data_IF_114041130421
#
_entry.id   IF_114041130421
#
_cell.length_a   1.000
_cell.length_b   1.000
_cell.length_c   1.000
_cell.angle_alpha   90.00
_cell.angle_beta   90.00
_cell.angle_gamma   90.00
#
_symmetry.space_group_name_H-M   'P 1'
#
loop_
_entity.id
_entity.type
_entity.pdbx_description
1 polymer ?
#
# COMPACT_ATOMS: atom_id res chain seq x y z
N UNK A 1 2.53 -3.46 -16.99
CA UNK A 1 3.93 -3.54 -15.15
C UNK A 1 3.19 -4.67 -14.50
N UNK A 2 4.50 -6.00 -14.30
CA UNK A 2 4.32 -6.96 -13.32
C UNK A 2 5.17 -6.47 -12.09
N UNK A 3 4.64 -7.10 -10.80
CA UNK A 3 5.39 -7.27 -9.34
C UNK A 3 6.98 -7.90 -9.49
N UNK A 4 6.87 -8.55 -10.61
CA UNK A 4 8.33 -9.11 -10.52
C UNK A 4 9.73 -8.29 -11.08
N UNK A 5 8.93 -6.95 -11.71
CA UNK A 5 9.84 -5.96 -12.05
C UNK A 5 10.39 -5.01 -10.52
N UNK A 6 9.65 -4.82 -10.00
CA UNK A 6 9.81 -4.17 -8.54
C UNK A 6 11.23 -4.51 -7.74
N UNK A 7 12.28 -4.23 -7.55
CA UNK A 7 13.18 -4.99 -6.76
C UNK A 7 12.97 -5.32 -4.95
N UNK A 8 13.60 -6.56 -5.16
CA UNK A 8 13.12 -7.18 -4.17
C UNK A 8 12.83 -6.59 -2.77
N UNK A 9 14.06 -5.90 -1.98
CA UNK A 9 13.98 -5.10 -1.08
C UNK A 9 12.65 -4.34 -0.93
N UNK A 10 12.15 -3.46 -2.19
CA UNK A 10 11.04 -2.72 -1.99
C UNK A 10 9.81 -3.22 -1.93
N UNK A 11 9.53 -4.85 -2.25
CA UNK A 11 8.62 -6.02 -2.65
C UNK A 11 8.79 -6.68 -0.90
N UNK A 12 9.70 -6.62 -0.36
CA UNK A 12 10.29 -7.05 1.03
C UNK A 12 9.56 -5.88 2.29
N UNK A 13 9.64 -5.11 1.99
CA UNK A 13 9.45 -3.52 2.82
C UNK A 13 7.56 -3.18 3.19
N UNK A 14 6.92 -3.68 1.77
CA UNK A 14 5.99 -3.30 0.92
C UNK A 14 5.02 -5.04 1.84
N UNK A 15 5.41 -6.05 1.80
CA UNK A 15 4.97 -6.78 2.27
C UNK A 15 5.13 -6.95 3.96
N UNK A 16 5.99 -6.19 4.63
CA UNK A 16 5.94 -6.10 6.23
C UNK A 16 4.95 -4.74 6.63
N UNK A 17 4.93 -4.05 5.36
CA UNK A 17 3.55 -3.12 5.82
C UNK A 17 2.48 -3.45 5.69
N UNK A 18 2.21 -4.10 4.88
CA UNK A 18 0.52 -4.93 4.46
C UNK A 18 0.57 -5.95 5.61
N UNK A 19 1.31 -6.81 6.08
CA UNK A 19 1.00 -7.58 6.82
C UNK A 19 0.74 -6.95 8.43
N UNK A 20 0.91 -5.79 8.45
CA UNK A 20 1.04 -4.82 9.68
C UNK A 20 -0.73 -4.42 9.94
N UNK A 21 -1.00 -3.70 8.41
CA UNK A 21 -2.06 -2.96 7.97
C UNK A 21 -3.24 -4.39 7.90
N UNK A 22 -2.76 -5.81 7.60
CA UNK A 22 -3.88 -6.50 7.75
C UNK A 22 -4.33 -6.87 9.31
N UNK A 23 -3.03 -7.22 9.99
CA UNK A 23 -3.73 -7.34 11.73
C UNK A 23 -4.41 -6.56 12.46
N UNK A 24 -3.64 -5.44 11.54
CA UNK A 24 -4.82 -3.63 12.57
C UNK A 24 -6.35 -3.98 11.95
N UNK A 25 -6.39 -4.24 10.47
CA UNK A 25 -7.86 -4.59 9.94
C UNK A 25 -8.51 -5.28 10.60
N UNK A 26 -7.66 -6.56 10.63
CA UNK A 26 -8.85 -7.84 11.57
C UNK A 26 -8.81 -7.29 12.72
N UNK A 27 -8.19 -6.85 13.74
CA UNK A 27 -8.22 -6.21 15.05
C UNK A 27 -9.82 -5.38 15.16
N UNK A 28 -9.83 -4.71 13.90
CA UNK A 28 -10.94 -3.42 13.74
C UNK A 28 -11.90 -4.61 13.65
N UNK A 29 -11.92 -4.71 12.67
CA UNK A 29 -13.28 -5.56 11.94
C UNK A 29 -13.85 -6.51 13.42
N UNK A 30 -12.86 -7.07 14.29
CA UNK A 30 -13.50 -8.18 15.43
C UNK A 30 -13.76 -7.25 16.13
N UNK A 31 -13.53 -6.09 16.94
CA UNK A 31 -13.77 -4.97 17.64
C UNK A 31 -15.41 -4.61 17.55
N UNK A 32 -15.56 -4.53 15.98
CA UNK A 32 -17.14 -4.15 15.69
C UNK A 32 -17.62 -5.55 15.78
N UNK A 33 -17.50 -6.83 15.46
CA UNK A 33 -18.47 -7.75 15.86
C UNK A 33 -19.12 -8.07 17.04
N UNK A 34 -18.01 -8.09 17.80
CA UNK A 34 -18.19 -8.21 18.81
C UNK A 34 -18.93 -7.12 20.00
N UNK A 35 -19.04 -6.05 19.72
CA UNK A 35 -19.02 -5.02 19.87
C UNK A 35 -18.87 -4.36 21.20
N UNK A 36 -19.07 -3.46 21.92
CA UNK A 36 -18.56 -2.70 23.03
C UNK A 36 -16.97 -1.69 23.35
N UNK A 37 -16.46 -1.92 22.20
CA UNK A 37 -15.51 -0.76 21.82
C UNK A 37 -15.52 0.50 21.62
N UNK A 38 -14.18 0.81 22.23
CA UNK A 38 -14.20 2.43 22.05
C UNK A 38 -14.24 2.64 20.35
N UNK A 39 -14.72 3.94 20.26
CA UNK A 39 -14.59 4.68 18.95
C UNK A 39 -13.81 4.89 19.01
N UNK A 40 -13.39 5.86 19.27
CA UNK A 40 -12.14 6.61 19.17
C UNK A 40 -10.92 5.89 18.74
N UNK A 41 -10.80 4.52 19.73
CA UNK A 41 -9.89 3.83 19.38
C UNK A 41 -9.82 3.35 18.11
N UNK A 42 -11.13 2.83 17.43
CA UNK A 42 -11.56 2.01 16.40
C UNK A 42 -11.11 2.90 15.12
N UNK A 43 -11.37 4.00 15.22
CA UNK A 43 -11.12 4.77 14.21
C UNK A 43 -9.77 5.32 14.05
N UNK A 44 -8.94 5.29 15.43
CA UNK A 44 -7.11 5.63 15.32
C UNK A 44 -6.29 4.37 14.57
N UNK A 45 -7.11 3.28 15.14
CA UNK A 45 -6.78 2.08 14.16
C UNK A 45 -6.65 1.87 12.76
N UNK A 46 -7.84 2.05 12.46
CA UNK A 46 -8.31 2.32 10.97
C UNK A 46 -7.67 3.32 10.36
N UNK A 47 -7.22 4.61 10.73
CA UNK A 47 -6.70 5.59 10.18
C UNK A 47 -4.93 5.16 9.95
N UNK A 48 -4.35 4.49 11.27
CA UNK A 48 -3.20 3.27 11.18
C UNK A 48 -2.76 2.09 10.33
N UNK A 49 -3.94 1.56 9.99
CA UNK A 49 -3.85 0.71 8.62
C UNK A 49 -4.08 1.20 7.61
N UNK A 50 -5.15 2.25 7.08
CA UNK A 50 -4.49 3.18 6.12
C UNK A 50 -3.36 3.72 6.06
N UNK A 51 -3.07 4.78 6.35
CA UNK A 51 -1.24 4.70 6.57
C UNK A 51 -0.37 3.73 6.52
N UNK A 52 -0.52 2.51 6.70
CA UNK A 52 0.41 1.88 6.81
C UNK A 52 0.11 1.17 4.88
N UNK A 53 -1.12 0.95 4.48
CA UNK A 53 -1.05 0.40 3.34
C UNK A 53 -0.77 1.61 2.22
N UNK A 54 -1.09 2.99 2.49
CA UNK A 54 -0.50 3.77 1.65
C UNK A 54 1.16 4.12 1.33
N UNK A 55 1.97 3.85 2.31
CA UNK A 55 2.86 3.46 2.61
C UNK A 55 3.75 2.54 1.78
N UNK A 56 2.97 1.27 1.74
CA UNK A 56 3.35 0.57 1.02
C UNK A 56 3.10 0.25 -0.76
N UNK A 57 1.90 0.87 -0.68
CA UNK A 57 1.70 1.54 -1.99
C UNK A 57 2.73 2.53 -2.49
N UNK A 58 3.18 3.61 -2.34
CA UNK A 58 3.63 4.44 -2.32
C UNK A 58 4.97 3.99 -2.70
N UNK A 59 5.83 3.52 -1.72
CA UNK A 59 6.92 2.22 -2.21
C UNK A 59 7.22 1.52 -3.07
N UNK A 60 6.14 0.90 -3.49
CA UNK A 60 6.03 -0.12 -4.53
C UNK A 60 6.22 0.36 -5.47
N UNK A 61 5.16 2.18 -5.72
CA UNK A 61 4.96 2.53 -7.15
C UNK A 61 6.25 3.74 -7.51
N UNK A 62 7.05 4.04 -6.67
CA UNK A 62 8.26 4.75 -6.65
C UNK A 62 9.50 3.46 -7.06
N UNK A 63 9.55 2.68 -6.76
CA UNK A 63 10.51 1.57 -7.01
C UNK A 63 10.00 1.03 -8.61
N UNK A 64 8.59 0.76 -8.74
CA UNK A 64 8.58 0.53 -10.14
C UNK A 64 8.67 1.72 -11.55
N UNK A 65 8.47 2.53 -10.96
CA UNK A 65 8.35 3.77 -11.56
C UNK A 65 10.27 4.20 -12.10
N UNK A 66 10.98 3.97 -11.24
CA UNK A 66 12.53 3.80 -11.37
C UNK A 66 12.72 2.67 -12.36
N UNK A 67 12.26 1.67 -12.08
CA UNK A 67 12.40 0.46 -13.16
C UNK A 67 12.14 0.65 -14.35
N UNK A 68 10.74 0.70 -14.37
CA UNK A 68 10.31 1.63 -15.80
C UNK A 68 10.69 2.91 -16.67
N UNK A 69 11.34 3.69 -15.78
CA UNK A 69 12.17 4.69 -16.51
C UNK A 69 13.56 4.59 -17.15
N UNK A 70 14.45 3.34 -16.52
CA UNK A 70 15.65 2.81 -16.89
C UNK A 70 15.75 1.31 -17.87
N UNK A 71 14.23 0.73 -17.70
CA UNK A 71 13.75 -0.59 -18.93
C UNK A 71 12.39 -0.26 -19.19
N UNK A 72 12.18 0.79 -20.14
CA UNK A 72 10.83 0.89 -20.55
C UNK A 72 10.46 0.10 -21.77
N UNK A 73 9.25 -0.51 -21.39
CA UNK A 73 8.61 -1.90 -22.13
C UNK A 73 7.55 -1.11 -22.67
N UNK A 74 6.82 -1.65 -24.17
CA UNK A 74 5.66 -1.22 -24.29
C UNK A 74 4.46 -1.16 -23.60
N UNK A 75 4.38 -2.62 -22.81
CA UNK A 75 3.38 -3.36 -21.84
C UNK A 75 3.58 -2.28 -20.66
N UNK A 76 4.32 -1.10 -20.52
CA UNK A 76 4.63 0.06 -18.92
C UNK A 76 3.76 0.44 -19.22
N UNK A 77 3.00 0.95 -17.78
CA UNK A 77 2.35 2.13 -18.31
C UNK A 77 2.87 3.57 -18.63
N UNK A 78 2.36 4.16 -19.38
CA UNK A 78 2.35 5.71 -19.13
C UNK A 78 2.20 6.52 -18.48
N UNK A 79 3.18 7.77 -18.43
CA UNK A 79 3.78 8.33 -17.41
C UNK A 79 2.19 9.41 -16.44
N UNK A 80 1.60 9.12 -17.49
CA UNK A 80 0.14 9.85 -17.06
C UNK A 80 -0.75 8.77 -16.23
N UNK A 81 -0.71 7.56 -16.40
CA UNK A 81 -1.10 6.23 -15.93
C UNK A 81 -0.75 6.28 -14.25
N UNK A 82 0.94 6.16 -14.35
CA UNK A 82 1.47 6.50 -12.93
C UNK A 82 0.90 7.42 -12.33
N UNK A 83 1.00 8.97 -12.31
CA UNK A 83 0.47 10.00 -12.29
C UNK A 83 -0.78 9.65 -11.50
N UNK A 84 -1.71 9.26 -12.37
CA UNK A 84 -3.26 8.65 -11.73
C UNK A 84 -2.96 7.77 -10.85
N UNK A 85 -1.93 6.95 -10.78
CA UNK A 85 -1.70 5.41 -9.41
C UNK A 85 -1.56 6.42 -8.09
N UNK A 86 -0.58 7.49 -8.11
CA UNK A 86 0.36 8.00 -7.47
C UNK A 86 -0.85 8.99 -6.56
N UNK A 87 -1.69 10.17 -7.24
CA UNK A 87 -2.41 10.29 -6.46
C UNK A 87 -3.70 9.61 -6.25
N UNK A 88 -4.02 8.68 -6.13
CA UNK A 88 -4.71 7.88 -5.86
C UNK A 88 -4.45 7.74 -4.62
N UNK A 89 -3.05 7.24 -4.26
CA UNK A 89 -2.47 6.86 -2.91
C UNK A 89 -2.42 7.96 -2.23
N UNK A 90 -2.17 9.06 -2.38
CA UNK A 90 -2.22 10.18 -1.71
C UNK A 90 -3.51 10.84 -0.93
#
# INVERSE_FOLDING_TARGET
MNTDRIPTEARADAIKRLRRAAGQLQAVARVLEEGGGDCVAVLRQLAAGKAAAERAGLKLLSAGLVECLTEAREDDLSTEEFEKLFMTLA
#
